data_IF_482482740926
#
_entry.id   IF_482482740926
#
_cell.length_a   1.000
_cell.length_b   1.000
_cell.length_c   1.000
_cell.angle_alpha   90.00
_cell.angle_beta   90.00
_cell.angle_gamma   90.00
#
_symmetry.space_group_name_H-M   'P 1'
#
loop_
_entity.id
_entity.type
_entity.pdbx_description
1 polymer ?
#
# COMPACT_ATOMS: atom_id res chain seq x y z
N UNK A 1 1.62 25.57 -19.35
CA UNK A 1 1.62 24.89 -18.07
C UNK A 1 1.70 26.34 -17.48
N UNK A 2 3.20 26.80 -16.92
CA UNK A 2 2.77 27.90 -16.26
C UNK A 2 1.78 28.67 -15.99
N UNK A 3 1.65 29.32 -17.10
CA UNK A 3 0.43 30.17 -17.69
C UNK A 3 -1.30 30.22 -17.49
N UNK A 4 -1.70 28.83 -17.53
CA UNK A 4 -2.34 28.46 -17.24
C UNK A 4 -2.85 28.11 -15.48
N UNK A 5 -1.88 27.47 -14.82
CA UNK A 5 -1.68 26.89 -13.50
C UNK A 5 -1.73 28.72 -12.60
N UNK A 6 -1.18 29.66 -13.00
CA UNK A 6 -1.17 31.01 -12.69
C UNK A 6 -2.59 31.86 -13.05
N UNK A 7 -3.18 30.80 -13.71
CA UNK A 7 -4.92 31.85 -13.73
C UNK A 7 -6.11 30.67 -12.46
N UNK A 8 -5.72 29.91 -11.56
CA UNK A 8 -5.96 29.02 -10.57
C UNK A 8 -6.16 30.46 -9.59
N UNK A 9 -6.59 30.39 -8.59
CA UNK A 9 -7.17 30.58 -7.49
C UNK A 9 -5.90 30.04 -6.33
N UNK A 10 -5.94 28.47 -6.38
CA UNK A 10 -5.16 27.76 -5.37
C UNK A 10 -4.83 26.65 -6.54
N UNK A 11 -3.25 27.11 -6.37
CA UNK A 11 -3.04 25.10 -7.10
C UNK A 11 -2.61 24.28 -5.76
N UNK A 12 -3.03 22.95 -5.46
CA UNK A 12 -3.14 21.93 -4.64
C UNK A 12 -1.91 20.97 -5.01
N UNK A 13 -1.43 20.56 -4.12
CA UNK A 13 -0.38 19.52 -4.49
C UNK A 13 -0.26 18.90 -3.20
N UNK A 14 0.37 17.73 -3.24
CA UNK A 14 0.03 16.13 -2.75
C UNK A 14 0.88 15.97 -1.56
N UNK A 15 2.13 16.37 -2.14
CA UNK A 15 3.44 16.31 -1.68
C UNK A 15 4.29 17.37 -1.41
N UNK A 16 5.59 17.98 -0.13
CA UNK A 16 6.05 19.14 0.11
C UNK A 16 7.03 19.04 -1.30
N UNK A 17 7.42 17.66 -1.62
CA UNK A 17 8.69 17.94 -2.75
C UNK A 17 7.67 18.61 -4.20
N UNK A 18 6.29 18.11 -4.34
CA UNK A 18 5.64 18.93 -5.99
C UNK A 18 5.51 19.87 -5.41
N UNK A 19 5.20 20.88 -4.39
CA UNK A 19 4.86 22.34 -3.58
C UNK A 19 6.43 22.94 -4.16
N UNK A 20 7.56 22.60 -3.50
CA UNK A 20 9.01 23.16 -4.41
C UNK A 20 9.18 23.11 -5.56
N UNK A 21 9.40 22.01 -6.35
CA UNK A 21 9.05 21.53 -7.72
C UNK A 21 8.34 22.66 -8.52
N UNK A 22 6.79 22.67 -8.35
CA UNK A 22 5.92 23.72 -9.09
C UNK A 22 6.65 25.23 -8.60
N UNK A 23 6.58 25.75 -7.40
CA UNK A 23 7.16 26.65 -7.02
C UNK A 23 8.52 27.25 -7.88
N UNK A 24 9.54 26.18 -7.83
CA UNK A 24 10.62 26.52 -8.85
C UNK A 24 10.61 26.67 -10.19
N UNK A 25 9.28 25.99 -10.71
CA UNK A 25 8.67 25.89 -11.87
C UNK A 25 7.86 27.47 -12.69
N UNK A 26 8.44 28.26 -11.35
CA UNK A 26 7.01 29.76 -11.18
C UNK A 26 6.03 29.68 -11.24
N UNK A 27 5.18 28.58 -10.90
CA UNK A 27 3.56 28.41 -10.56
C UNK A 27 3.32 29.03 -9.24
N UNK A 28 2.87 30.22 -9.11
CA UNK A 28 1.89 30.72 -7.58
C UNK A 28 0.95 29.87 -7.18
N UNK A 29 0.68 30.85 -6.43
CA UNK A 29 -0.26 29.72 -4.91
C UNK A 29 -0.46 28.36 -4.70
N UNK A 30 0.49 28.16 -4.41
CA UNK A 30 0.85 26.78 -4.38
C UNK A 30 0.41 26.20 -2.78
N UNK A 31 -0.35 25.08 -2.56
CA UNK A 31 -0.46 24.72 -1.04
C UNK A 31 -0.31 23.31 -1.33
N UNK A 32 -0.03 22.91 0.04
CA UNK A 32 -0.05 21.44 0.45
C UNK A 32 -1.58 20.90 1.34
N UNK A 33 -1.90 20.10 0.10
CA UNK A 33 -3.59 19.22 0.11
C UNK A 33 -2.91 18.04 1.00
N UNK A 34 -3.17 18.25 2.85
CA UNK A 34 -3.08 17.04 3.70
C UNK A 34 -3.65 15.98 3.30
N UNK A 35 -2.89 14.89 3.39
CA UNK A 35 -3.50 13.64 3.00
C UNK A 35 -4.32 13.30 4.67
N UNK A 36 -5.29 12.56 4.75
CA UNK A 36 -5.76 12.02 5.73
C UNK A 36 -6.30 10.54 5.66
N UNK A 37 -6.40 9.67 7.17
CA UNK A 37 -7.21 8.99 6.75
C UNK A 37 -7.64 8.51 8.18
N UNK A 38 -8.80 7.84 7.97
CA UNK A 38 -9.69 7.44 8.60
C UNK A 38 -9.55 6.44 10.10
N UNK A 39 -8.91 7.39 10.84
CA UNK A 39 -8.26 6.94 12.01
C UNK A 39 -9.49 6.46 13.41
N UNK A 40 -10.58 6.42 13.06
CA UNK A 40 -11.65 5.83 13.85
C UNK A 40 -12.03 4.40 13.43
N UNK A 41 -11.98 4.00 11.87
CA UNK A 41 -11.68 3.11 11.25
C UNK A 41 -9.89 1.84 11.32
N UNK A 42 -9.08 2.62 11.31
CA UNK A 42 -8.02 1.73 11.30
C UNK A 42 -7.30 2.17 12.41
N UNK A 43 -7.43 1.22 13.33
CA UNK A 43 -7.15 0.73 14.39
C UNK A 43 -6.35 -0.08 15.01
N UNK A 44 -5.25 -0.28 15.32
CA UNK A 44 -4.66 -1.60 16.34
C UNK A 44 -5.77 -2.96 17.13
N UNK A 45 -6.43 -2.52 17.66
CA UNK A 45 -7.34 -3.21 17.99
C UNK A 45 -8.41 -3.52 17.44
N UNK A 46 -8.76 -3.45 15.92
CA UNK A 46 -9.40 -4.27 15.13
C UNK A 46 -8.67 -5.44 14.59
N UNK A 47 -7.70 -6.13 14.68
CA UNK A 47 -7.08 -7.22 14.76
C UNK A 47 -7.59 -8.41 15.27
N UNK A 48 -8.38 -9.24 14.26
CA UNK A 48 -8.89 -10.14 15.24
C UNK A 48 -8.40 -11.79 14.80
N UNK A 49 -8.57 -12.52 15.50
CA UNK A 49 -7.96 -14.11 15.11
C UNK A 49 -8.54 -14.87 13.97
N UNK A 50 -9.91 -14.51 13.49
CA UNK A 50 -10.37 -14.82 12.08
C UNK A 50 -9.42 -14.54 10.77
N UNK A 51 -9.15 -13.14 10.97
CA UNK A 51 -8.15 -12.54 10.13
C UNK A 51 -6.68 -12.57 10.10
N UNK A 52 -6.39 -12.91 10.66
CA UNK A 52 -4.86 -13.37 11.29
C UNK A 52 -4.67 -14.63 10.70
N UNK A 53 -5.70 -15.55 11.06
CA UNK A 53 -5.39 -17.36 10.48
C UNK A 53 -5.92 -17.29 9.12
N UNK A 54 -6.56 -16.59 8.67
CA UNK A 54 -6.84 -16.00 7.32
C UNK A 54 -5.61 -15.66 6.51
N UNK A 55 -5.30 -14.60 6.46
CA UNK A 55 -4.17 -13.96 5.71
C UNK A 55 -2.65 -14.80 5.97
N UNK A 56 -2.87 -15.47 7.40
CA UNK A 56 -1.82 -16.58 7.27
C UNK A 56 -2.13 -17.73 7.11
N UNK A 57 -3.07 -18.03 6.25
CA UNK A 57 -3.48 -19.40 5.74
C UNK A 57 -3.20 -20.34 6.51
N UNK A 58 -3.86 -20.47 8.38
CA UNK A 58 -3.69 -20.91 9.01
C UNK A 58 -2.46 -20.85 10.19
N UNK A 59 -1.32 -20.70 9.82
CA UNK A 59 0.01 -20.06 10.85
C UNK A 59 -0.61 -19.03 11.66
N UNK A 60 -1.11 -18.42 12.42
CA UNK A 60 -0.81 -17.16 13.02
C UNK A 60 0.08 -16.53 13.75
N UNK A 61 0.76 -17.79 14.16
CA UNK A 61 2.26 -17.57 15.31
C UNK A 61 3.41 -17.07 13.90
N UNK A 62 3.07 -17.13 12.70
CA UNK A 62 4.33 -16.85 11.61
C UNK A 62 4.39 -15.79 11.74
N UNK A 63 5.04 -15.30 10.87
CA UNK A 63 5.60 -13.68 10.67
C UNK A 63 4.48 -13.44 9.29
N UNK A 64 3.74 -12.27 9.31
CA UNK A 64 2.75 -11.75 8.34
C UNK A 64 3.53 -10.89 7.63
N UNK A 65 3.87 -10.92 6.28
CA UNK A 65 3.99 -9.90 6.11
C UNK A 65 2.58 -9.09 4.64
N UNK A 66 2.35 -8.14 4.94
CA UNK A 66 1.24 -7.35 4.21
C UNK A 66 1.65 -6.73 2.77
N UNK A 67 0.93 -6.84 2.14
CA UNK A 67 1.02 -6.00 0.92
C UNK A 67 -0.79 -5.51 0.93
N UNK A 68 -0.75 -4.02 0.77
CA UNK A 68 -2.42 -3.66 0.62
C UNK A 68 -1.92 -2.75 -1.08
N UNK A 69 -2.71 -2.99 -1.75
CA UNK A 69 -2.67 -2.10 -3.33
C UNK A 69 -3.07 -2.88 -3.99
N UNK A 70 -2.74 -1.75 -5.38
CA UNK A 70 -3.37 -2.63 -7.09
C UNK A 70 -2.20 -3.32 -6.95
N UNK A 71 -2.51 -4.79 -7.82
CA UNK A 71 -1.22 -5.48 -8.42
C UNK A 71 -0.97 -5.02 -9.71
N UNK A 72 -0.31 -3.99 -9.99
CA UNK A 72 0.30 -3.73 -11.08
C UNK A 72 1.72 -3.81 -11.27
N UNK A 73 2.28 -3.66 -12.42
CA UNK A 73 3.91 -3.77 -12.75
C UNK A 73 4.49 -2.83 -12.24
N UNK A 74 3.61 -1.97 -12.16
CA UNK A 74 4.95 -0.60 -11.90
C UNK A 74 4.94 -0.50 -9.82
N UNK A 75 4.24 -1.75 -9.42
CA UNK A 75 4.65 -1.43 -7.88
C UNK A 75 5.34 -2.40 -7.76
N UNK A 76 5.92 -3.26 -8.58
CA UNK A 76 7.52 -3.88 -8.00
C UNK A 76 7.11 -5.09 -7.37
N UNK A 77 5.72 -5.47 -7.38
CA UNK A 77 5.48 -6.98 -6.27
C UNK A 77 6.48 -8.05 -6.11
N UNK A 78 6.49 -8.17 -7.18
CA UNK A 78 7.87 -9.82 -7.33
C UNK A 78 9.02 -9.14 -6.53
N UNK A 79 9.60 -7.93 -6.29
CA UNK A 79 10.75 -7.68 -5.67
C UNK A 79 10.50 -8.45 -4.09
N UNK A 80 9.69 -8.48 -3.63
CA UNK A 80 9.45 -8.87 -2.07
C UNK A 80 9.55 -10.76 -2.17
N UNK A 81 9.52 -11.39 -3.08
CA UNK A 81 9.43 -12.33 -3.23
C UNK A 81 11.46 -13.00 -2.23
N UNK A 82 12.36 -12.33 -2.75
CA UNK A 82 13.30 -12.69 -2.04
C UNK A 82 13.63 -11.83 -0.48
N UNK A 83 12.82 -11.27 0.02
CA UNK A 83 12.74 -11.16 1.32
C UNK A 83 11.43 -11.84 1.47
N UNK A 84 10.80 -12.27 1.24
CA UNK A 84 10.18 -13.39 1.85
C UNK A 84 10.70 -14.79 2.17
N UNK A 85 11.63 -15.03 1.53
CA UNK A 85 12.67 -16.72 1.61
C UNK A 85 13.56 -16.14 2.71
N UNK A 86 14.42 -15.04 2.88
CA UNK A 86 15.21 -14.45 3.57
C UNK A 86 14.66 -14.43 5.13
N UNK A 87 13.28 -14.18 5.57
CA UNK A 87 12.63 -14.44 6.85
C UNK A 87 12.64 -15.71 7.30
N UNK A 88 12.54 -16.75 7.83
CA UNK A 88 12.32 -18.01 8.76
C UNK A 88 10.77 -17.59 9.31
N UNK A 89 9.77 -18.86 8.50
CA UNK A 89 8.63 -19.03 8.84
C UNK A 89 8.25 -17.19 8.30
N UNK A 90 8.26 -16.68 7.42
CA UNK A 90 7.48 -15.29 6.97
C UNK A 90 6.40 -15.93 5.75
N UNK A 91 5.61 -15.10 5.89
CA UNK A 91 4.30 -15.57 5.06
C UNK A 91 3.78 -13.93 4.33
N UNK A 92 3.43 -14.23 3.31
CA UNK A 92 2.96 -12.92 2.52
C UNK A 92 1.38 -13.09 2.39
N UNK A 93 1.15 -11.51 2.73
CA UNK A 93 -0.61 -11.51 2.46
C UNK A 93 -0.91 -10.74 1.20
N UNK A 94 -1.27 -10.48 0.09
CA UNK A 94 -1.36 -9.38 -0.83
C UNK A 94 -2.94 -9.30 -0.73
N UNK A 95 -3.43 -8.25 -0.28
CA UNK A 95 -4.49 -7.85 -0.30
C UNK A 95 -4.74 -6.33 -1.54
N UNK A 96 -5.93 -6.79 -2.73
CA UNK A 96 -6.06 -6.44 -3.63
C UNK A 96 -6.28 -6.77 -5.08
N UNK A 97 -6.35 -6.18 -6.04
CA UNK A 97 -6.57 -6.87 -7.35
C UNK A 97 -5.87 -6.10 -8.39
N UNK A 98 -5.55 -6.73 -9.77
CA UNK A 98 -5.21 -5.42 -10.77
C UNK A 98 -4.51 -6.50 -11.69
N UNK A 99 -3.97 -6.17 -13.13
CA UNK A 99 -3.78 -6.94 -14.47
C UNK A 99 -2.48 -7.67 -14.48
N UNK A 100 -1.85 -7.69 -13.04
CA UNK A 100 -0.34 -8.17 -13.10
C UNK A 100 -0.83 -9.38 -12.27
N UNK A 101 -2.24 -9.42 -11.50
CA UNK A 101 -2.62 -10.80 -10.54
C UNK A 101 -1.76 -12.43 -11.06
N UNK A 102 -2.35 -12.85 -12.45
CA UNK A 102 -2.02 -14.14 -13.03
C UNK A 102 -0.42 -14.31 -12.52
N UNK A 103 0.39 -13.09 -13.43
CA UNK A 103 1.92 -13.50 -13.47
C UNK A 103 2.30 -13.17 -11.88
N UNK A 104 1.85 -12.82 -10.96
CA UNK A 104 2.21 -12.64 -9.56
C UNK A 104 2.02 -14.11 -9.05
N UNK A 105 1.03 -14.41 -9.31
CA UNK A 105 0.65 -15.96 -8.38
C UNK A 105 1.48 -17.24 -9.20
N UNK A 106 1.36 -17.11 -10.55
CA UNK A 106 2.66 -17.33 -10.78
C UNK A 106 4.17 -17.79 -10.34
N UNK A 107 5.02 -16.60 -10.11
CA UNK A 107 5.95 -15.68 -9.24
C UNK A 107 6.19 -16.61 -8.16
N UNK A 108 4.75 -16.34 -7.26
CA UNK A 108 4.94 -16.67 -6.21
C UNK A 108 4.72 -18.34 -5.64
N UNK A 109 4.40 -18.70 -6.90
CA UNK A 109 3.63 -20.61 -6.48
C UNK A 109 4.81 -21.17 -5.74
N UNK A 110 4.30 -22.03 -4.77
CA UNK A 110 5.14 -22.55 -4.01
C UNK A 110 5.62 -22.07 -2.71
N UNK A 111 5.58 -20.51 -2.66
CA UNK A 111 6.15 -19.90 -1.84
C UNK A 111 4.48 -19.41 -1.00
N UNK A 112 4.94 -19.11 0.53
CA UNK A 112 3.80 -19.00 1.66
C UNK A 112 3.21 -17.41 1.23
N UNK A 113 2.52 -17.94 -0.04
CA UNK A 113 1.57 -16.02 0.01
C UNK A 113 0.33 -16.69 -0.49
N UNK A 114 -0.59 -15.35 0.23
CA UNK A 114 -1.84 -15.76 -0.15
C UNK A 114 -2.11 -14.67 -1.15
N UNK A 115 -3.32 -14.60 -1.99
CA UNK A 115 -3.54 -13.57 -2.90
C UNK A 115 -5.24 -13.35 -2.63
N UNK A 116 -5.31 -12.89 -1.17
CA UNK A 116 -6.76 -12.52 -0.42
C UNK A 116 -7.34 -11.94 -1.55
N UNK A 117 -7.15 -11.10 -2.69
CA UNK A 117 -8.23 -10.81 -3.35
C UNK A 117 -8.60 -8.96 -2.51
N UNK A 118 -9.70 -8.71 -2.87
CA UNK A 118 -9.68 -7.05 -2.43
C UNK A 118 -10.39 -6.90 -1.22
N UNK A 119 -10.28 -6.27 -0.29
CA UNK A 119 -10.65 -5.71 1.48
C UNK A 119 -11.83 -4.33 1.07
N UNK A 120 -12.73 -4.19 2.07
CA UNK A 120 -13.12 -2.76 2.46
C UNK A 120 -13.17 -2.61 3.31
N UNK A 121 -13.51 -1.10 4.01
CA UNK A 121 -13.61 -1.50 5.15
C UNK A 121 -13.36 -1.99 6.51
N UNK A 122 -14.42 -2.31 7.63
CA UNK A 122 -13.76 -3.17 8.69
C UNK A 122 -12.71 -4.39 7.95
N UNK A 123 -13.33 -5.09 7.23
CA UNK A 123 -12.10 -6.32 7.05
C UNK A 123 -10.78 -6.01 6.55
N UNK A 124 -10.87 -5.02 5.75
CA UNK A 124 -8.94 -3.93 5.32
C UNK A 124 -8.71 -3.82 6.84
N UNK A 125 -9.19 -2.75 7.71
CA UNK A 125 -8.53 -2.24 8.68
C UNK A 125 -8.33 -4.06 9.38
N UNK A 126 -8.96 -4.54 9.87
CA UNK A 126 -8.82 -5.92 10.46
C UNK A 126 -7.27 -6.42 9.69
N UNK A 127 -7.44 -6.35 8.41
CA UNK A 127 -6.20 -7.17 8.04
C UNK A 127 -4.87 -6.03 8.47
N UNK A 128 -4.74 -4.80 8.18
CA UNK A 128 -3.69 -3.96 8.94
C UNK A 128 -2.94 -4.29 10.16
N UNK A 129 -4.59 -4.26 10.93
CA UNK A 129 -4.07 -4.55 12.37
C UNK A 129 -3.24 -5.63 12.84
N UNK A 130 -3.87 -7.03 11.57
CA UNK A 130 -3.25 -8.30 12.01
C UNK A 130 -1.85 -8.49 11.29
N UNK A 131 -1.36 -7.41 10.78
CA UNK A 131 0.10 -7.93 10.28
C UNK A 131 1.03 -7.31 11.30
N UNK A 132 2.39 -7.77 10.53
CA UNK A 132 3.48 -7.94 11.55
C UNK A 132 4.46 -6.83 10.82
N UNK A 133 4.30 -6.56 9.50
CA UNK A 133 5.23 -5.99 8.59
C UNK A 133 4.23 -5.58 7.44
N UNK A 134 3.96 -4.17 7.03
CA UNK A 134 3.42 -3.78 6.13
C UNK A 134 4.57 -3.09 4.51
N UNK A 135 4.24 -4.15 3.94
CA UNK A 135 5.74 -3.94 2.70
C UNK A 135 5.00 -3.35 1.60
N UNK A 136 5.62 -2.28 1.28
CA UNK A 136 6.09 -0.89 0.15
C UNK A 136 6.85 -1.30 -1.19
N UNK A 137 6.94 -2.09 -2.19
CA UNK A 137 8.52 -2.12 -2.44
C UNK A 137 8.23 -1.55 -3.78
N UNK A 138 7.14 -0.51 -4.22
CA UNK A 138 6.87 0.31 -5.34
C UNK A 138 7.71 1.72 -5.34
N UNK A 139 8.64 1.67 -5.98
CA UNK A 139 9.65 2.73 -6.03
C UNK A 139 9.26 4.53 -6.58
N UNK A 140 7.89 4.39 -7.24
CA UNK A 140 7.21 5.69 -7.78
C UNK A 140 5.95 5.32 -7.02
N UNK A 141 5.27 6.30 -6.31
CA UNK A 141 3.74 6.44 -5.99
C UNK A 141 3.85 7.73 -6.27
N UNK A 142 2.26 8.35 -6.52
CA UNK A 142 1.42 9.66 -6.67
C UNK A 142 1.21 10.16 -5.18
N UNK A 143 0.55 9.55 -4.59
CA UNK A 143 -0.07 9.71 -3.50
C UNK A 143 -0.17 8.94 -2.23
N UNK A 144 0.33 7.31 -2.30
CA UNK A 144 0.77 6.84 -1.06
C UNK A 144 -0.05 6.48 0.13
N UNK A 145 -1.16 6.73 -0.37
CA UNK A 145 -2.19 6.62 0.61
C UNK A 145 -2.03 5.49 1.74
N UNK A 146 -1.70 4.18 1.16
CA UNK A 146 -1.53 2.83 2.00
C UNK A 146 -0.17 3.16 3.35
N UNK A 147 0.51 3.98 3.33
CA UNK A 147 1.29 4.60 4.34
C UNK A 147 1.08 5.64 5.62
N UNK A 148 0.02 6.15 5.38
CA UNK A 148 -0.66 6.80 6.58
C UNK A 148 -1.78 6.19 7.86
#
# INVERSE_FOLDING_TARGET
>A
LRTAHNQAMLNLCTSTAMVEELRNHGIERVDLWQRGVDTELFQPHKATKEMRESLSMGNPDDTLLLYVGRLGAEKEIDRIKPILAAIPNARLALVGDGPNRENLEQHFAGTPTNFVGYLRGEQLAAAYACADAFIFPSRTETLGLVLL
#
